data_IF_237231096741
#
_entry.id   IF_237231096741
#
_cell.length_a   1.000
_cell.length_b   1.000
_cell.length_c   1.000
_cell.angle_alpha   90.00
_cell.angle_beta   90.00
_cell.angle_gamma   90.00
#
_symmetry.space_group_name_H-M   'P 1'
#
loop_
_entity.id
_entity.type
_entity.pdbx_description
1 polymer ?
#
# COMPACT_ATOMS: atom_id res chain seq x y z
N UNK A 1 0.19 -9.30 -8.25
CA UNK A 1 1.37 -9.07 -7.88
C UNK A 1 1.67 -9.70 -6.68
N UNK A 2 2.33 -10.46 -6.95
CA UNK A 2 3.01 -11.45 -5.21
C UNK A 2 3.21 -10.24 -4.22
N UNK A 3 4.51 -9.02 -4.46
CA UNK A 3 5.02 -8.84 -2.99
C UNK A 3 3.19 -7.91 -3.05
N UNK A 4 2.11 -7.73 -3.43
CA UNK A 4 1.24 -6.87 -2.79
C UNK A 4 0.38 -7.85 -2.01
N UNK A 5 0.31 -9.17 -2.50
CA UNK A 5 -0.21 -10.28 -1.80
C UNK A 5 0.51 -10.10 -0.11
N UNK A 6 2.20 -10.29 -0.51
CA UNK A 6 2.83 -10.69 0.93
C UNK A 6 2.29 -9.26 1.80
N UNK A 7 2.20 -7.87 1.15
CA UNK A 7 1.99 -6.82 1.82
C UNK A 7 0.43 -6.69 2.85
N UNK A 8 -0.33 -7.71 1.90
CA UNK A 8 -1.56 -7.79 2.00
C UNK A 8 -1.91 -8.77 3.54
N UNK A 9 -0.90 -9.89 3.36
CA UNK A 9 -0.90 -10.68 4.65
C UNK A 9 -0.19 -10.08 6.13
N UNK A 10 0.49 -8.43 5.98
CA UNK A 10 0.68 -7.83 7.14
C UNK A 10 -0.93 -7.46 7.81
N UNK A 11 -2.34 -7.18 7.66
CA UNK A 11 -3.74 -7.66 7.93
C UNK A 11 -3.59 -8.40 9.24
N UNK A 12 -2.97 -9.60 9.51
CA UNK A 12 -3.11 -10.05 10.36
C UNK A 12 -1.69 -10.15 11.65
N UNK A 13 -0.85 -9.21 11.08
CA UNK A 13 0.36 -9.07 11.83
C UNK A 13 0.17 -8.02 12.76
N UNK A 14 -0.49 -6.86 11.97
CA UNK A 14 -0.73 -5.67 12.27
C UNK A 14 -1.62 -5.26 13.14
N UNK A 15 -1.72 -4.84 14.34
CA UNK A 15 -2.96 -4.50 14.84
C UNK A 15 -3.91 -3.49 14.77
N UNK A 16 -5.08 -3.52 14.26
CA UNK A 16 -6.11 -2.38 14.03
C UNK A 16 -5.78 -1.65 12.23
N UNK A 17 -4.91 -3.47 11.39
CA UNK A 17 -5.53 -3.00 9.80
C UNK A 17 -5.85 -3.99 9.66
N UNK A 18 -7.45 -3.16 9.92
CA UNK A 18 -8.29 -3.61 9.15
C UNK A 18 -8.78 -4.45 7.42
N UNK A 19 -7.98 -4.09 6.70
CA UNK A 19 -8.27 -4.34 5.46
C UNK A 19 -7.53 -4.23 4.27
N UNK A 20 -6.93 -4.73 3.51
CA UNK A 20 -6.71 -4.56 2.34
C UNK A 20 -7.05 -5.09 1.08
N UNK A 21 -6.77 -4.44 -0.17
CA UNK A 21 -7.06 -4.60 -1.30
C UNK A 21 -6.12 -4.33 -2.40
N UNK A 22 -6.37 -5.26 -3.70
CA UNK A 22 -5.11 -4.21 -4.57
C UNK A 22 -5.16 -5.07 -5.91
N UNK A 23 -5.31 -4.47 -6.88
CA UNK A 23 -5.53 -5.23 -8.31
C UNK A 23 -5.11 -4.02 -9.40
N UNK A 24 -5.08 -4.05 -10.62
CA UNK A 24 -4.48 -3.69 -11.63
C UNK A 24 -5.64 -1.97 -11.56
N UNK A 25 -4.76 -1.08 -12.17
CA UNK A 25 -5.43 -0.08 -12.22
C UNK A 25 -5.69 0.06 -13.40
N UNK A 26 -6.93 0.73 -14.10
CA UNK A 26 -8.00 0.05 -15.13
C UNK A 26 -7.64 1.61 -15.97
N UNK A 27 -7.17 2.85 -14.63
CA UNK A 27 -7.28 4.33 -15.02
C UNK A 27 -8.10 4.47 -16.80
N UNK A 28 -9.44 3.92 -16.54
CA UNK A 28 -10.70 5.10 -17.75
C UNK A 28 -10.32 5.89 -17.80
N UNK A 29 -9.75 7.20 -17.32
CA UNK A 29 -10.18 8.25 -17.75
C UNK A 29 -8.52 9.13 -18.04
N UNK A 30 -7.73 7.85 -18.30
CA UNK A 30 -6.32 8.09 -18.59
C UNK A 30 -5.78 9.26 -17.86
N UNK A 31 -5.41 9.42 -16.34
CA UNK A 31 -4.87 10.30 -15.72
C UNK A 31 -3.64 10.14 -14.87
N UNK A 32 -3.50 8.28 -15.22
CA UNK A 32 -2.34 7.76 -14.01
C UNK A 32 -1.67 6.51 -15.15
N UNK A 33 -1.56 7.09 -16.23
CA UNK A 33 -0.77 6.09 -17.22
C UNK A 33 0.28 5.27 -16.85
N UNK A 34 1.33 5.77 -15.98
CA UNK A 34 2.56 5.44 -14.90
C UNK A 34 2.30 4.70 -14.00
N UNK A 35 1.23 4.84 -13.44
CA UNK A 35 0.90 3.45 -11.96
C UNK A 35 -0.29 1.91 -13.02
N UNK A 36 0.32 1.10 -12.43
CA UNK A 36 -0.20 0.15 -13.13
C UNK A 36 -1.16 -0.51 -11.88
N UNK A 37 -0.76 -1.03 -10.98
CA UNK A 37 -1.08 -1.38 -9.88
C UNK A 37 -1.49 -0.79 -8.85
N UNK A 38 -2.54 -0.70 -7.93
CA UNK A 38 -2.50 0.05 -6.57
C UNK A 38 -3.22 -0.86 -5.90
N UNK A 39 -3.33 -0.48 -4.64
CA UNK A 39 -3.55 -1.34 -3.44
C UNK A 39 -4.05 0.03 -2.02
N UNK A 40 -5.33 -0.49 -1.38
CA UNK A 40 -5.40 0.04 -0.48
C UNK A 40 -5.57 -0.88 0.87
N UNK A 41 -4.68 -0.29 1.80
CA UNK A 41 -4.69 -0.37 3.10
C UNK A 41 -5.62 -0.28 4.17
N UNK A 42 -6.79 -0.08 4.75
CA UNK A 42 -7.32 0.27 6.03
C UNK A 42 -6.85 0.27 7.18
N UNK A 43 -7.11 0.84 7.92
CA UNK A 43 -6.64 1.09 9.99
C UNK A 43 -7.62 1.51 10.58
N UNK A 44 -7.77 1.34 11.79
CA UNK A 44 -8.80 1.17 12.58
C UNK A 44 -8.47 2.89 13.07
N UNK A 45 -7.27 3.56 13.42
CA UNK A 45 -7.24 4.36 13.98
C UNK A 45 -5.66 5.17 13.35
N UNK A 46 -5.34 6.02 13.83
CA UNK A 46 -3.96 6.74 13.09
C UNK A 46 -2.70 6.22 14.53
N UNK A 47 -2.54 5.67 15.04
CA UNK A 47 -1.93 4.30 15.83
C UNK A 47 -1.74 2.96 15.02
N UNK A 48 -2.29 2.66 14.75
CA UNK A 48 -2.35 1.54 13.69
C UNK A 48 -1.63 1.84 12.07
N UNK A 49 -1.78 3.03 11.49
CA UNK A 49 -1.55 3.50 10.36
C UNK A 49 -0.03 3.47 10.57
N UNK A 50 0.11 4.49 12.39
CA UNK A 50 2.00 4.70 12.56
C UNK A 50 2.40 3.20 12.14
N UNK A 51 2.14 2.46 13.43
CA UNK A 51 2.57 0.64 13.61
C UNK A 51 2.69 0.37 12.30
N UNK A 52 1.94 -0.06 11.07
CA UNK A 52 2.15 -0.07 10.00
C UNK A 52 3.22 0.40 9.51
N UNK A 53 3.36 1.51 9.27
CA UNK A 53 4.49 2.21 8.50
C UNK A 53 5.56 2.28 9.02
N UNK A 54 6.01 1.67 10.16
CA UNK A 54 7.09 1.29 11.32
C UNK A 54 7.25 -0.32 11.43
N UNK A 55 6.94 -1.04 11.05
CA UNK A 55 6.56 -2.38 10.85
C UNK A 55 8.18 -3.04 10.29
N UNK A 56 9.13 -3.60 10.38
CA UNK A 56 10.26 -3.94 10.11
C UNK A 56 9.73 -4.79 8.55
N UNK A 57 8.68 -5.56 8.10
CA UNK A 57 8.47 -6.45 7.22
C UNK A 57 7.62 -5.50 6.37
N UNK A 58 6.58 -4.40 6.55
CA UNK A 58 6.55 -3.73 5.92
C UNK A 58 7.34 -2.51 4.99
N UNK A 59 8.62 -2.53 5.62
CA UNK A 59 9.74 -1.31 5.25
C UNK A 59 10.43 -2.46 4.42
N UNK A 60 10.62 -3.87 4.82
CA UNK A 60 11.52 -4.65 3.80
C UNK A 60 10.42 -5.11 2.47
N UNK A 61 9.39 -5.02 2.63
CA UNK A 61 8.53 -5.52 1.54
C UNK A 61 8.10 -3.70 0.82
N UNK A 62 7.83 -2.61 1.17
CA UNK A 62 8.16 -1.55 0.21
C UNK A 62 9.26 -1.31 0.00
N UNK A 63 10.62 -1.29 0.26
CA UNK A 63 11.77 -1.33 -0.54
C UNK A 63 11.94 -2.50 -1.66
N UNK A 64 11.32 -3.21 -1.53
CA UNK A 64 11.02 -4.43 -2.34
C UNK A 64 10.47 -3.76 -3.49
N UNK A 65 9.35 -3.19 -3.34
CA UNK A 65 8.05 -2.73 -4.36
C UNK A 65 8.92 -2.06 -4.88
N UNK A 66 9.71 -0.62 -4.32
CA UNK A 66 10.43 0.66 -5.20
C UNK A 66 11.46 -0.20 -5.77
N UNK A 67 12.07 -1.06 -6.01
CA UNK A 67 13.17 -1.45 -6.75
C UNK A 67 12.05 -2.01 -8.04
N UNK A 68 11.01 -2.41 -8.02
CA UNK A 68 10.61 -2.64 -9.43
C UNK A 68 9.54 -1.90 -9.73
N UNK A 69 9.47 -0.58 -9.09
CA UNK A 69 9.33 0.30 -9.93
C UNK A 69 10.22 1.33 -10.82
N UNK A 70 9.61 1.58 -11.69
CA UNK A 70 10.02 3.06 -12.56
C UNK A 70 10.75 4.33 -11.70
N UNK A 71 11.92 4.86 -11.08
CA UNK A 71 12.36 5.81 -10.63
C UNK A 71 12.01 5.48 -9.07
N UNK A 72 11.87 3.79 -8.64
CA UNK A 72 12.29 3.58 -7.38
C UNK A 72 11.08 4.00 -6.82
N UNK A 73 11.79 4.73 -5.11
CA UNK A 73 10.36 5.36 -4.77
C UNK A 73 9.55 6.44 -5.24
N UNK A 74 10.28 7.11 -5.92
CA UNK A 74 9.51 8.48 -6.87
C UNK A 74 8.15 7.30 -8.12
N UNK A 75 8.45 6.82 -8.09
CA UNK A 75 7.26 5.55 -8.87
C UNK A 75 6.13 5.04 -8.20
N UNK A 76 5.81 5.79 -6.64
CA UNK A 76 4.86 5.02 -5.82
C UNK A 76 4.14 6.65 -4.97
N UNK A 77 3.21 6.63 -5.51
CA UNK A 77 2.20 7.28 -4.67
C UNK A 77 1.71 6.89 -3.56
N UNK A 78 1.62 7.91 -2.23
CA UNK A 78 0.79 7.35 -1.51
C UNK A 78 -0.03 8.49 -0.83
N UNK A 79 -1.15 7.56 -0.51
CA UNK A 79 -2.29 8.99 0.10
C UNK A 79 -2.90 8.26 1.19
N UNK A 80 -2.77 9.41 2.67
CA UNK A 80 -3.28 8.40 3.89
C UNK A 80 -4.34 9.73 3.88
N UNK A 81 -5.28 8.86 3.89
CA UNK A 81 -6.92 9.85 4.19
C UNK A 81 -7.59 9.65 5.45
N UNK A 82 -8.07 9.96 6.25
CA UNK A 82 -8.97 10.16 7.38
C UNK A 82 -10.40 10.41 6.59
N UNK A 83 -11.13 9.13 6.61
CA UNK A 83 -12.31 8.58 6.23
C UNK A 83 -13.30 8.75 7.06
N UNK A 84 -14.54 9.85 7.10
CA UNK A 84 -15.25 10.18 7.94
C UNK A 84 -16.69 8.40 7.70
N UNK A 85 -16.95 8.44 9.04
CA UNK A 85 -18.26 7.25 8.43
C UNK A 85 -19.38 7.62 8.28
#
# INVERSE_FOLDING_TARGET
MKILAELGALVKEVDGMVGFEYGPNLDFEQKSPNYREGFIASFRDHAALSAYAEHPVHQALGARLAEMCVGGFEGIIVFDLDVAD
#
